data_IF_886183490339
#
_entry.id   IF_886183490339
#
_cell.length_a   1.000
_cell.length_b   1.000
_cell.length_c   1.000
_cell.angle_alpha   90.00
_cell.angle_beta   90.00
_cell.angle_gamma   90.00
#
_symmetry.space_group_name_H-M   'P 1'
#
loop_
_entity.id
_entity.type
_entity.pdbx_description
1 polymer ?
#
# COMPACT_ATOMS: atom_id res chain seq x y z
N UNK A 1 -19.70 -14.00 5.21
CA UNK A 1 -20.21 -15.52 5.18
C UNK A 1 -20.15 -16.20 3.78
N UNK A 2 -20.15 -15.80 2.60
CA UNK A 2 -20.10 -16.09 0.96
C UNK A 2 -18.57 -16.31 0.99
N UNK A 3 -17.60 -15.37 0.89
CA UNK A 3 -15.99 -15.89 0.94
C UNK A 3 -15.90 -17.32 2.10
N UNK A 4 -16.46 -17.48 3.38
CA UNK A 4 -16.28 -18.69 3.90
C UNK A 4 -16.43 -19.67 2.72
N UNK A 5 -17.73 -19.72 2.44
CA UNK A 5 -18.15 -20.40 1.53
C UNK A 5 -17.18 -21.35 0.65
N UNK A 6 -16.98 -19.72 0.02
CA UNK A 6 -15.96 -20.15 -1.41
C UNK A 6 -14.91 -20.95 -0.71
N UNK A 7 -14.25 -20.47 0.26
CA UNK A 7 -13.07 -20.84 0.90
C UNK A 7 -13.05 -21.49 2.40
N UNK A 8 -13.84 -23.05 2.24
CA UNK A 8 -14.06 -23.16 3.67
C UNK A 8 -12.95 -23.89 4.03
N UNK A 9 -11.39 -24.20 3.99
CA UNK A 9 -10.30 -24.08 4.55
C UNK A 9 -9.60 -22.92 4.64
N UNK A 10 -10.27 -21.89 4.52
CA UNK A 10 -9.64 -20.68 5.10
C UNK A 10 -9.74 -20.02 6.15
N UNK A 11 -8.84 -19.52 7.13
CA UNK A 11 -8.78 -18.82 8.38
C UNK A 11 -10.37 -18.79 8.76
N UNK A 12 -11.06 -18.67 9.89
CA UNK A 12 -12.20 -18.50 10.17
C UNK A 12 -12.65 -17.14 10.53
N UNK A 13 -13.13 -17.25 9.33
CA UNK A 13 -13.27 -15.38 9.49
C UNK A 13 -14.18 -14.36 10.55
N UNK A 14 -14.99 -15.57 10.71
CA UNK A 14 -16.53 -16.05 11.36
C UNK A 14 -16.56 -16.60 12.77
N UNK A 15 -15.45 -16.88 13.04
CA UNK A 15 -15.06 -17.86 14.39
C UNK A 15 -16.58 -18.08 15.18
N UNK A 16 -16.91 -19.51 14.99
CA UNK A 16 -18.16 -19.91 15.37
C UNK A 16 -17.52 -20.25 17.30
N UNK A 17 -18.47 -19.15 17.90
CA UNK A 17 -17.86 -19.70 19.79
C UNK A 17 -17.28 -18.36 19.89
N UNK A 18 -17.19 -17.26 19.36
CA UNK A 18 -16.61 -16.10 19.96
C UNK A 18 -18.32 -15.68 20.57
N UNK A 19 -17.91 -14.87 21.89
CA UNK A 19 -19.43 -14.24 22.29
C UNK A 19 -20.54 -13.81 21.76
N UNK A 20 -21.58 -14.01 22.04
CA UNK A 20 -23.07 -13.53 21.27
C UNK A 20 -22.78 -11.89 21.31
N UNK A 21 -21.63 -11.10 22.18
CA UNK A 21 -21.52 -9.74 22.12
C UNK A 21 -20.58 -9.96 20.76
N UNK A 22 -20.13 -10.31 20.05
CA UNK A 22 -19.29 -10.12 18.94
C UNK A 22 -19.61 -10.26 17.72
N UNK A 23 -20.46 -11.51 17.54
CA UNK A 23 -21.57 -11.29 16.68
C UNK A 23 -22.72 -9.86 16.27
N UNK A 24 -23.05 -9.41 17.62
CA UNK A 24 -24.02 -8.17 17.74
C UNK A 24 -22.81 -7.46 17.56
N UNK A 25 -21.38 -7.39 17.73
CA UNK A 25 -20.64 -6.05 17.13
C UNK A 25 -20.33 -6.38 15.87
N UNK A 26 -20.08 -7.75 15.45
CA UNK A 26 -20.37 -7.70 13.66
C UNK A 26 -21.57 -7.08 13.13
N UNK A 27 -22.41 -7.14 13.09
CA UNK A 27 -23.62 -6.82 12.90
C UNK A 27 -23.86 -5.54 13.12
N UNK A 28 -23.49 -4.36 14.33
CA UNK A 28 -23.26 -3.88 14.72
C UNK A 28 -22.12 -2.74 13.75
N UNK A 29 -21.24 -3.41 12.96
CA UNK A 29 -20.49 -2.91 12.41
C UNK A 29 -20.30 -2.09 11.18
N UNK A 30 -21.23 -2.71 10.47
CA UNK A 30 -21.90 -2.31 9.16
C UNK A 30 -22.49 -1.23 9.31
N UNK A 31 -23.87 -1.34 10.25
CA UNK A 31 -24.62 -0.43 10.63
C UNK A 31 -23.86 0.71 10.97
N UNK A 32 -22.85 0.86 11.90
CA UNK A 32 -21.67 1.42 12.64
C UNK A 32 -21.10 2.66 11.77
N UNK A 33 -20.43 1.81 10.50
CA UNK A 33 -20.12 2.11 9.14
C UNK A 33 -20.68 3.61 8.63
N UNK A 34 -22.13 2.73 8.56
CA UNK A 34 -22.96 4.36 7.94
C UNK A 34 -23.36 4.99 8.10
N UNK A 35 -23.44 5.10 9.98
CA UNK A 35 -23.63 5.81 10.71
C UNK A 35 -22.40 6.73 10.49
N UNK A 36 -21.12 6.54 10.51
CA UNK A 36 -19.71 7.20 11.09
C UNK A 36 -19.42 7.68 9.54
N UNK A 37 -19.04 7.03 8.34
CA UNK A 37 -18.87 7.48 7.70
C UNK A 37 -19.75 9.03 6.96
N UNK A 38 -18.78 9.62 6.21
CA UNK A 38 -19.58 10.86 5.96
C UNK A 38 -20.64 10.45 4.72
N UNK A 39 -21.90 11.41 5.03
CA UNK A 39 -23.16 11.15 4.22
C UNK A 39 -23.04 12.49 3.12
N UNK A 40 -23.33 12.07 2.03
CA UNK A 40 -23.79 12.37 1.04
C UNK A 40 -22.61 12.64 -0.11
N UNK A 41 -21.79 11.39 0.32
CA UNK A 41 -20.44 11.35 -0.92
C UNK A 41 -20.74 10.47 -1.94
N UNK A 42 -20.09 10.66 -2.98
CA UNK A 42 -19.60 9.75 -3.96
C UNK A 42 -19.34 8.36 -4.07
N UNK A 43 -19.74 7.63 -4.43
CA UNK A 43 -19.09 6.30 -4.82
C UNK A 43 -18.06 6.09 -5.16
N UNK A 44 -16.99 6.17 -4.68
CA UNK A 44 -15.59 5.95 -5.32
C UNK A 44 -15.34 5.14 -4.75
N UNK A 45 -14.83 4.32 -5.60
CA UNK A 45 -13.70 2.98 -5.49
C UNK A 45 -12.16 3.60 -4.66
N UNK A 46 -11.97 4.85 -5.45
CA UNK A 46 -10.23 5.03 -5.69
C UNK A 46 -10.29 6.03 -4.54
N UNK A 47 -11.09 6.77 -3.99
CA UNK A 47 -11.23 8.01 -2.69
C UNK A 47 -12.97 7.84 -2.03
N UNK A 48 -12.72 7.10 -1.17
CA UNK A 48 -14.20 6.94 -0.72
C UNK A 48 -14.23 7.68 0.05
N UNK A 49 -15.34 8.24 -0.10
CA UNK A 49 -16.41 9.52 0.85
C UNK A 49 -15.52 10.37 1.05
N UNK A 50 -14.08 11.08 0.37
CA UNK A 50 -13.89 12.35 0.24
C UNK A 50 -14.41 13.31 -0.66
N UNK A 51 -15.41 12.78 -1.78
CA UNK A 51 -15.86 13.95 -2.32
C UNK A 51 -17.47 13.71 -2.23
N UNK A 52 -18.40 14.89 -2.23
CA UNK A 52 -19.29 15.44 -1.98
C UNK A 52 -20.12 14.93 -3.58
N UNK A 53 -21.45 14.69 -3.47
CA UNK A 53 -22.08 13.95 -4.38
C UNK A 53 -22.67 15.16 -5.42
N UNK A 54 -22.66 15.32 -6.34
CA UNK A 54 -22.94 15.83 -7.69
C UNK A 54 -24.30 17.45 -6.67
N UNK A 55 -25.64 16.66 -6.62
CA UNK A 55 -26.40 17.70 -5.66
C UNK A 55 -25.69 18.41 -4.51
N UNK A 56 -25.31 18.07 -3.77
CA UNK A 56 -24.29 18.79 -2.39
C UNK A 56 -23.49 19.43 -3.19
N UNK A 57 -22.79 19.42 -4.21
CA UNK A 57 -21.87 20.31 -4.73
C UNK A 57 -22.28 21.64 -5.93
N UNK A 58 -23.70 20.87 -6.14
CA UNK A 58 -24.17 22.16 -6.90
C UNK A 58 -25.22 23.22 -6.24
N UNK A 59 -25.18 23.29 -4.55
CA UNK A 59 -26.04 23.72 -3.72
C UNK A 59 -24.93 24.30 -2.98
N UNK A 60 -24.22 23.53 -2.41
CA UNK A 60 -22.84 24.24 -1.51
C UNK A 60 -21.64 24.79 -1.93
N UNK A 61 -21.02 24.41 -3.51
CA UNK A 61 -20.28 24.67 -4.06
C UNK A 61 -18.94 24.07 -3.63
N UNK A 62 -18.72 23.89 -2.46
CA UNK A 62 -17.90 22.61 -2.15
C UNK A 62 -17.76 21.33 -2.84
N UNK A 63 -16.56 20.75 -3.28
CA UNK A 63 -16.08 19.70 -4.07
C UNK A 63 -15.94 18.54 -3.14
N UNK A 64 -15.60 18.80 -1.69
CA UNK A 64 -14.69 17.61 -1.10
C UNK A 64 -15.59 17.98 0.48
N UNK A 65 -15.55 16.67 1.16
CA UNK A 65 -16.44 16.46 2.55
C UNK A 65 -15.62 18.09 3.61
N UNK A 66 -15.80 18.39 4.23
CA UNK A 66 -15.40 19.30 4.76
C UNK A 66 -14.08 18.89 6.31
N UNK A 67 -13.16 19.13 6.70
CA UNK A 67 -12.30 18.66 7.35
C UNK A 67 -12.66 17.90 8.81
N UNK A 68 -14.14 18.79 9.56
CA UNK A 68 -14.33 18.43 10.91
C UNK A 68 -15.53 17.32 10.70
N UNK A 69 -15.78 16.78 9.27
CA UNK A 69 -16.30 15.49 9.27
C UNK A 69 -15.79 14.39 9.62
N UNK A 70 -14.30 14.53 8.88
CA UNK A 70 -13.32 12.94 9.19
C UNK A 70 -12.63 12.90 10.02
N UNK A 71 -12.56 14.45 11.15
CA UNK A 71 -12.53 14.28 12.51
C UNK A 71 -13.16 13.40 13.26
N UNK A 72 -14.61 13.61 13.38
CA UNK A 72 -15.51 12.91 13.92
C UNK A 72 -15.55 11.75 13.55
N UNK A 73 -15.42 10.98 12.22
CA UNK A 73 -15.27 9.61 11.56
C UNK A 73 -13.99 9.07 12.24
N UNK A 74 -13.07 9.68 12.35
CA UNK A 74 -11.68 9.05 12.82
C UNK A 74 -11.68 8.85 14.53
N UNK A 75 -12.12 10.19 14.83
CA UNK A 75 -12.66 9.39 16.56
C UNK A 75 -13.71 8.48 16.96
N UNK A 76 -15.09 8.24 16.29
CA UNK A 76 -15.53 7.13 16.46
C UNK A 76 -15.18 5.74 16.29
N UNK A 77 -13.91 6.08 14.56
CA UNK A 77 -13.35 4.65 14.55
C UNK A 77 -12.57 4.20 15.47
N UNK A 78 -11.85 5.03 16.35
CA UNK A 78 -10.38 4.79 17.03
C UNK A 78 -11.12 4.65 18.64
N UNK A 79 -12.48 4.86 19.29
CA UNK A 79 -13.26 4.60 19.75
C UNK A 79 -13.91 2.76 19.46
N UNK A 80 -14.20 2.82 18.74
CA UNK A 80 -15.01 1.60 18.16
C UNK A 80 -13.46 0.09 18.14
N UNK A 81 -11.95 0.69 18.04
CA UNK A 81 -11.11 -0.04 17.90
C UNK A 81 -10.57 -0.08 19.73
N UNK A 82 -10.91 0.82 20.74
CA UNK A 82 -10.70 0.44 22.01
C UNK A 82 -12.13 -0.11 22.64
N UNK A 83 -12.95 -0.41 22.03
CA UNK A 83 -14.08 -1.17 22.20
C UNK A 83 -13.48 -2.55 23.23
N UNK A 84 -12.41 -3.13 22.61
CA UNK A 84 -11.88 -4.29 23.01
C UNK A 84 -10.13 -4.52 23.03
N UNK A 85 -9.99 -4.92 24.70
CA UNK A 85 -9.01 -4.39 25.48
C UNK A 85 -7.98 -5.72 24.96
N UNK A 86 -8.19 -6.75 24.26
CA UNK A 86 -7.61 -7.43 24.33
C UNK A 86 -6.53 -8.07 22.59
N UNK A 87 -6.85 -6.60 22.19
CA UNK A 87 -5.94 -6.92 20.70
C UNK A 87 -6.03 -5.48 19.81
N UNK A 88 -5.71 -5.78 18.60
CA UNK A 88 -5.63 -4.45 17.98
C UNK A 88 -6.85 -4.78 17.02
N UNK A 89 -6.88 -5.08 16.35
CA UNK A 89 -8.35 -5.85 15.90
C UNK A 89 -9.74 -4.81 15.78
N UNK A 90 -10.63 -4.78 14.86
CA UNK A 90 -11.85 -4.52 15.60
C UNK A 90 -12.68 -5.58 16.44
N UNK A 91 -12.42 -6.94 16.75
CA UNK A 91 -12.66 -7.96 17.21
C UNK A 91 -11.93 -8.31 18.36
N UNK A 92 -11.09 -7.46 18.68
CA UNK A 92 -9.64 -7.91 19.93
C UNK A 92 -8.52 -8.97 19.20
N UNK A 93 -8.29 -9.83 19.64
CA UNK A 93 -6.67 -10.26 19.46
C UNK A 93 -6.86 -10.54 17.88
N UNK A 94 -7.70 -11.11 17.14
CA UNK A 94 -7.60 -11.97 16.00
C UNK A 94 -7.95 -10.85 14.72
N UNK A 95 -7.13 -10.90 13.47
CA UNK A 95 -7.87 -10.55 12.27
C UNK A 95 -9.80 -10.86 12.11
N UNK A 96 -10.63 -10.80 11.64
CA UNK A 96 -12.09 -11.02 11.19
C UNK A 96 -12.88 -10.37 9.94
N UNK A 97 -13.63 -10.71 9.69
CA UNK A 97 -14.42 -10.02 8.97
C UNK A 97 -14.81 -8.40 8.64
N UNK A 98 -14.51 -8.36 10.05
CA UNK A 98 -14.90 -6.48 9.98
C UNK A 98 -13.44 -5.73 9.93
N UNK A 99 -12.28 -6.18 10.45
CA UNK A 99 -11.15 -5.37 10.03
C UNK A 99 -11.07 -5.87 8.27
N UNK A 100 -11.58 -6.68 7.53
CA UNK A 100 -11.24 -6.75 6.37
C UNK A 100 -12.26 -5.93 5.14
N UNK A 101 -13.55 -5.84 5.88
CA UNK A 101 -14.65 -4.74 5.59
C UNK A 101 -13.97 -3.40 5.77
N UNK A 102 -13.48 -3.18 6.79
CA UNK A 102 -12.98 -1.41 7.01
C UNK A 102 -11.52 -1.01 6.21
N UNK A 103 -10.93 -2.25 6.17
CA UNK A 103 -9.47 -2.20 5.80
C UNK A 103 -9.46 -1.19 4.50
N UNK A 104 -10.26 -0.98 3.35
CA UNK A 104 -9.99 -0.77 1.56
C UNK A 104 -10.30 1.15 2.37
N UNK A 105 -11.18 1.12 3.23
CA UNK A 105 -11.48 2.63 3.85
C UNK A 105 -10.52 3.24 4.50
N UNK A 106 -9.66 2.49 5.63
CA UNK A 106 -9.09 3.12 6.74
C UNK A 106 -8.02 3.14 5.81
N UNK A 107 -7.29 2.34 5.05
CA UNK A 107 -5.80 2.67 4.29
C UNK A 107 -5.70 3.88 3.29
N UNK A 108 -6.93 3.88 2.71
CA UNK A 108 -6.78 4.83 1.81
C UNK A 108 -7.32 6.46 2.39
N UNK A 109 -7.85 7.06 3.72
CA UNK A 109 -7.88 7.55 4.48
C UNK A 109 -6.92 8.01 5.00
N UNK A 110 -5.74 6.62 5.50
CA UNK A 110 -4.61 6.93 6.00
C UNK A 110 -3.17 7.50 4.92
N UNK A 111 -3.61 7.15 3.75
CA UNK A 111 -2.65 8.13 2.93
C UNK A 111 -2.88 9.41 2.04
N UNK A 112 -4.52 9.59 1.99
CA UNK A 112 -5.30 11.03 1.60
C UNK A 112 -5.57 11.81 2.31
N UNK A 113 -6.34 11.47 3.63
CA UNK A 113 -6.61 12.94 4.13
C UNK A 113 -5.24 13.75 4.66
N UNK A 114 -4.11 13.48 4.85
CA UNK A 114 -3.04 13.90 5.07
C UNK A 114 -2.68 14.93 3.55
N UNK A 115 -3.08 14.68 2.49
CA UNK A 115 -2.94 15.26 1.20
C UNK A 115 -4.22 16.61 1.28
N UNK A 116 -4.77 16.00 1.97
CA UNK A 116 -6.03 17.19 1.80
C UNK A 116 -6.37 17.81 2.92
N UNK A 117 -5.87 17.88 3.88
CA UNK A 117 -5.73 18.40 5.18
C UNK A 117 -4.42 18.38 5.87
N UNK A 118 -4.09 19.75 6.41
CA UNK A 118 -3.19 19.95 7.54
C UNK A 118 -3.26 19.09 8.45
N UNK A 119 -2.73 18.50 9.42
CA UNK A 119 -3.18 18.25 10.85
C UNK A 119 -4.23 17.03 10.75
N UNK A 120 -4.73 15.99 10.21
CA UNK A 120 -4.98 15.25 9.99
C UNK A 120 -4.64 14.10 9.51
N UNK A 121 -4.26 13.05 10.56
CA UNK A 121 -3.30 11.77 10.01
C UNK A 121 -4.04 10.86 10.60
N UNK A 122 -4.77 10.13 9.97
CA UNK A 122 -4.68 8.42 10.90
C UNK A 122 -3.89 8.13 11.49
N UNK A 123 -2.91 7.74 11.42
CA UNK A 123 -1.76 7.24 11.79
C UNK A 123 -0.56 8.08 12.72
N UNK A 124 -1.58 9.31 13.15
CA UNK A 124 -1.08 9.97 14.62
C UNK A 124 -1.29 9.25 15.93
N UNK A 125 -0.46 10.14 16.97
CA UNK A 125 -0.93 9.84 18.14
C UNK A 125 -2.80 10.37 19.04
N UNK A 126 -2.87 11.10 17.85
CA UNK A 126 -4.71 11.64 17.98
C UNK A 126 -5.18 10.39 17.76
N UNK A 127 -5.11 9.44 17.21
CA UNK A 127 -5.60 8.34 16.82
C UNK A 127 -5.45 6.97 17.10
N UNK A 128 -4.91 6.88 18.48
CA UNK A 128 -3.93 5.81 18.59
C UNK A 128 -4.16 4.13 18.74
N UNK A 129 -5.58 3.79 18.34
CA UNK A 129 -6.00 2.90 18.19
C UNK A 129 -5.98 2.50 16.94
N UNK A 130 -6.48 3.35 16.26
CA UNK A 130 -6.39 3.37 14.50
C UNK A 130 -4.68 3.34 14.03
N UNK A 131 -3.80 4.24 14.95
CA UNK A 131 -2.72 3.74 14.37
C UNK A 131 -2.09 2.32 14.51
N UNK A 132 -2.73 1.59 16.04
CA UNK A 132 -2.42 0.18 16.69
C UNK A 132 -2.88 -0.82 15.40
N UNK A 133 -4.08 -0.44 14.71
CA UNK A 133 -4.70 -1.42 14.06
C UNK A 133 -3.71 -1.57 13.16
N UNK A 134 -3.62 -0.39 12.12
CA UNK A 134 -2.86 -0.05 10.93
C UNK A 134 -1.36 -0.82 11.08
N UNK A 135 -0.73 -0.61 12.00
CA UNK A 135 0.53 -1.45 12.21
C UNK A 135 0.45 -2.84 12.63
N UNK A 136 -0.59 -3.29 13.11
CA UNK A 136 -0.88 -4.88 13.34
C UNK A 136 -1.41 -5.37 12.01
N UNK A 137 -1.87 -4.89 11.20
CA UNK A 137 -2.48 -5.04 9.75
C UNK A 137 -1.23 -5.01 8.49
N UNK A 138 -0.34 -4.04 9.14
CA UNK A 138 1.29 -4.41 8.45
C UNK A 138 2.19 -5.40 8.55
N UNK A 139 2.61 -5.92 10.22
CA UNK A 139 3.14 -6.55 10.61
C UNK A 139 2.74 -8.15 10.85
N UNK A 140 1.64 -8.74 11.07
CA UNK A 140 0.64 -9.49 11.19
C UNK A 140 0.53 -10.20 10.79
N UNK A 141 -0.43 -9.75 9.53
CA UNK A 141 -1.19 -10.34 8.49
C UNK A 141 -0.51 -9.93 7.14
N UNK A 142 0.24 -11.10 6.73
CA UNK A 142 1.68 -11.01 5.50
C UNK A 142 0.92 -11.56 4.18
N UNK A 143 -0.67 -11.80 4.40
CA UNK A 143 -1.01 -11.60 3.20
C UNK A 143 -1.35 -10.31 2.48
N UNK A 144 -1.64 -9.54 3.95
CA UNK A 144 -2.39 -7.94 3.44
C UNK A 144 -1.11 -7.69 3.13
N UNK A 145 -0.31 -7.53 3.82
CA UNK A 145 0.97 -6.85 3.61
C UNK A 145 2.10 -7.09 2.21
N UNK A 146 2.26 -8.24 1.80
CA UNK A 146 2.98 -8.25 0.91
C UNK A 146 1.74 -8.40 -0.60
N UNK A 147 0.76 -8.59 -0.48
CA UNK A 147 -0.35 -8.34 -1.72
C UNK A 147 -1.54 -7.82 -1.78
N UNK A 148 -2.45 -7.15 -1.02
CA UNK A 148 -3.57 -6.65 -0.82
C UNK A 148 -2.72 -4.73 -0.62
N UNK A 149 -2.14 -4.40 0.44
CA UNK A 149 -1.77 -3.19 0.81
C UNK A 149 -1.76 -2.23 -0.42
N UNK A 150 -2.06 -1.52 -0.73
CA UNK A 150 -1.26 -0.29 -1.54
C UNK A 150 -0.54 0.73 -0.98
N UNK A 151 0.68 1.09 -2.06
CA UNK A 151 1.53 2.46 -1.84
C UNK A 151 0.84 3.88 -1.17
N UNK A 152 1.50 4.41 -0.62
CA UNK A 152 0.71 5.87 -0.13
C UNK A 152 0.68 6.22 -1.68
N UNK A 153 2.26 6.58 -2.30
CA UNK A 153 2.01 6.86 -3.36
C UNK A 153 1.04 7.05 -4.67
N UNK A 154 0.74 5.10 -4.66
CA UNK A 154 -0.12 4.76 -5.72
C UNK A 154 -1.46 5.60 -5.41
N UNK A 155 -2.20 5.92 -4.08
CA UNK A 155 -3.31 6.53 -3.73
C UNK A 155 -2.81 7.92 -3.50
N UNK A 156 -2.08 8.63 -2.85
CA UNK A 156 -1.58 9.51 -3.84
C UNK A 156 -1.74 10.42 -5.06
N UNK A 157 -1.48 9.45 -5.94
CA UNK A 157 -0.94 9.27 -7.65
C UNK A 157 -2.48 9.02 -7.90
N UNK A 158 -3.37 8.39 -7.77
CA UNK A 158 -5.00 8.15 -7.91
C UNK A 158 -5.45 9.33 -7.37
N UNK A 159 -5.33 9.57 -6.60
CA UNK A 159 -6.22 11.06 -6.06
C UNK A 159 -6.08 11.82 -7.19
N UNK A 160 -4.48 12.51 -7.30
CA UNK A 160 -4.41 13.25 -8.24
C UNK A 160 -4.54 12.96 -9.65
N UNK A 161 -4.69 11.88 -9.73
CA UNK A 161 -5.24 11.42 -11.31
C UNK A 161 -6.64 12.01 -11.77
N UNK A 162 -7.45 11.56 -11.04
CA UNK A 162 -8.77 11.55 -10.58
C UNK A 162 -9.50 13.36 -10.45
N UNK A 163 -8.75 13.58 -9.29
CA UNK A 163 -8.84 15.26 -8.89
C UNK A 163 -7.86 16.03 -9.52
N UNK A 164 -7.00 16.61 -10.30
CA UNK A 164 -6.21 17.37 -10.72
C UNK A 164 -6.74 18.67 -10.32
N UNK A 165 -8.13 19.16 -10.15
CA UNK A 165 -8.47 20.53 -9.48
C UNK A 165 -8.10 20.88 -7.96
N UNK A 166 -7.48 19.43 -7.52
CA UNK A 166 -7.64 19.76 -5.72
C UNK A 166 -6.12 20.24 -5.96
N UNK A 167 -6.22 21.64 -4.92
CA UNK A 167 -5.01 22.02 -4.31
C UNK A 167 -4.30 21.20 -3.04
N UNK A 168 -3.73 20.08 -3.38
CA UNK A 168 -2.83 18.80 -2.36
C UNK A 168 -1.99 20.12 -1.67
N UNK A 169 -1.77 19.67 -0.31
CA UNK A 169 -1.27 20.10 0.62
C UNK A 169 0.55 19.41 0.12
N UNK A 170 1.19 20.44 0.04
CA UNK A 170 2.47 20.21 -1.44
C UNK A 170 3.44 19.74 0.37
N UNK A 171 3.55 20.15 1.11
CA UNK A 171 4.32 19.79 2.40
C UNK A 171 3.95 18.42 3.06
N UNK A 172 2.91 17.55 2.95
CA UNK A 172 3.26 16.55 3.62
C UNK A 172 3.86 15.31 3.42
N UNK A 173 5.15 15.80 3.47
CA UNK A 173 6.33 14.12 3.55
C UNK A 173 5.19 13.51 4.63
N UNK A 174 4.39 12.72 3.83
CA UNK A 174 3.49 11.52 4.30
C UNK A 174 4.46 10.90 5.14
N UNK A 175 4.74 10.61 6.54
CA UNK A 175 5.71 9.95 7.28
C UNK A 175 5.75 8.50 6.30
N UNK A 176 6.86 8.51 5.61
CA UNK A 176 7.21 6.93 5.15
C UNK A 176 6.79 6.04 6.06
N UNK A 177 6.23 5.37 6.58
CA UNK A 177 6.09 3.97 7.13
C UNK A 177 6.54 4.09 8.49
N UNK A 178 5.70 4.37 10.02
CA UNK A 178 6.27 4.86 11.25
C UNK A 178 8.04 4.25 11.00
N UNK A 179 8.52 5.26 11.02
CA UNK A 179 10.27 4.70 11.29
C UNK A 179 10.01 3.65 12.84
N UNK A 180 9.27 4.18 13.65
CA UNK A 180 9.31 3.63 15.24
C UNK A 180 9.42 2.69 14.92
N UNK A 181 8.54 1.29 14.62
CA UNK A 181 8.19 0.60 14.29
C UNK A 181 9.33 -0.31 13.65
N UNK A 182 10.39 -1.16 13.97
CA UNK A 182 10.97 -2.19 13.19
C UNK A 182 10.08 -2.92 11.82
N UNK A 183 9.56 -2.46 11.18
CA UNK A 183 8.37 -3.24 10.27
C UNK A 183 10.02 -4.29 9.48
N UNK A 184 9.75 -5.36 9.91
CA UNK A 184 10.34 -6.59 9.75
C UNK A 184 10.18 -7.02 8.09
N UNK A 185 10.36 -6.46 7.40
CA UNK A 185 9.28 -6.57 5.76
C UNK A 185 10.08 -8.38 5.38
N UNK A 186 11.06 -8.55 6.16
CA UNK A 186 11.66 -9.89 5.35
C UNK A 186 10.97 -11.42 6.21
N UNK A 187 10.54 -11.00 7.41
CA UNK A 187 10.30 -12.24 8.26
C UNK A 187 8.36 -12.21 7.71
N UNK A 188 7.87 -10.71 7.65
CA UNK A 188 6.38 -10.93 6.96
C UNK A 188 6.33 -11.61 5.60
N UNK A 189 7.45 -11.18 4.38
CA UNK A 189 7.75 -12.01 3.69
C UNK A 189 7.75 -13.65 3.80
N UNK A 190 8.46 -14.12 4.26
CA UNK A 190 9.13 -15.43 4.79
C UNK A 190 7.47 -16.46 5.33
N UNK A 191 6.81 -15.11 6.18
CA UNK A 191 5.65 -15.99 6.64
C UNK A 191 4.77 -16.62 5.27
N UNK A 192 4.70 -15.15 4.56
CA UNK A 192 3.50 -14.90 3.35
C UNK A 192 3.77 -16.09 2.33
N UNK A 193 5.42 -16.52 2.27
CA UNK A 193 5.57 -16.97 1.14
C UNK A 193 5.70 -19.15 1.67
N UNK A 194 5.94 -18.87 3.03
CA UNK A 194 5.65 -20.22 3.43
C UNK A 194 4.67 -21.03 3.29
N UNK A 195 4.88 -21.95 2.10
CA UNK A 195 4.09 -23.18 1.65
C UNK A 195 3.39 -22.61 -0.30
N UNK A 196 4.20 -21.68 -0.41
CA UNK A 196 3.62 -21.40 -1.70
C UNK A 196 4.44 -21.43 -2.62
N UNK A 197 4.77 -22.39 -3.27
CA UNK A 197 5.43 -22.86 -4.57
C UNK A 197 5.23 -21.71 -5.77
N UNK A 198 4.41 -21.00 -5.96
CA UNK A 198 4.05 -19.79 -6.82
C UNK A 198 4.17 -18.63 -6.32
N UNK A 199 5.04 -18.13 -5.15
CA UNK A 199 5.33 -17.12 -5.06
C UNK A 199 6.83 -17.18 -4.60
N UNK A 200 8.08 -15.89 -5.12
CA UNK A 200 9.06 -16.24 -4.66
C UNK A 200 9.94 -16.34 -3.65
N UNK A 201 10.94 -16.92 -3.19
CA UNK A 201 11.32 -17.07 -1.81
C UNK A 201 11.66 -15.57 -1.10
N UNK A 202 12.35 -14.32 -2.04
CA UNK A 202 12.17 -13.21 -1.35
C UNK A 202 12.07 -12.38 -2.20
N UNK A 203 11.71 -10.92 -1.37
CA UNK A 203 10.92 -10.09 -2.19
C UNK A 203 11.59 -9.46 -3.49
N UNK A 204 12.94 -9.31 -3.72
CA UNK A 204 13.79 -9.30 -4.38
C UNK A 204 13.21 -10.25 -5.77
N UNK A 205 13.55 -11.55 -5.64
CA UNK A 205 13.40 -12.35 -6.71
C UNK A 205 11.86 -12.44 -7.19
N UNK A 206 10.71 -11.89 -6.23
CA UNK A 206 9.06 -11.59 -6.75
C UNK A 206 9.16 -10.42 -7.53
N UNK A 207 10.06 -9.14 -6.95
CA UNK A 207 10.19 -7.99 -8.19
C UNK A 207 10.62 -8.43 -9.52
N UNK A 208 11.90 -9.41 -9.35
CA UNK A 208 12.23 -9.88 -10.80
C UNK A 208 11.24 -10.92 -11.49
N UNK A 209 10.34 -11.58 -10.93
CA UNK A 209 9.48 -12.59 -11.43
C UNK A 209 8.28 -11.87 -12.08
N UNK A 210 7.58 -10.69 -11.12
CA UNK A 210 6.60 -9.49 -11.94
C UNK A 210 7.89 -9.13 -12.93
N UNK A 211 8.29 -8.40 -12.80
CA UNK A 211 8.55 -7.95 -14.11
C UNK A 211 9.04 -8.94 -15.71
N UNK A 212 9.67 -9.72 -15.55
CA UNK A 212 9.93 -10.91 -16.02
C UNK A 212 8.38 -11.42 -16.53
N UNK A 213 7.84 -11.71 -15.98
CA UNK A 213 5.94 -11.95 -16.46
C UNK A 213 5.40 -11.14 -17.27
N UNK A 214 5.65 -9.97 -17.32
CA UNK A 214 4.97 -8.64 -17.70
C UNK A 214 6.25 -8.08 -18.53
N UNK A 215 7.10 -8.94 -19.18
CA UNK A 215 8.14 -8.06 -20.13
C UNK A 215 7.62 -7.76 -21.19
N UNK A 216 7.15 -8.36 -21.72
CA UNK A 216 6.61 -7.51 -23.58
C UNK A 216 5.81 -6.14 -23.50
N UNK A 217 4.81 -6.81 -22.10
CA UNK A 217 4.15 -5.24 -21.91
C UNK A 217 4.81 -3.87 -21.07
N UNK A 218 5.63 -3.94 -20.44
CA UNK A 218 6.61 -3.64 -20.59
C UNK A 218 7.74 -3.07 -20.66
N UNK A 219 8.04 -3.88 -21.36
CA UNK A 219 8.84 -3.04 -22.73
C UNK A 219 8.41 -1.68 -23.62
N UNK A 220 7.17 -2.36 -24.28
CA UNK A 220 6.66 -1.16 -25.30
C UNK A 220 6.12 -0.27 -24.58
N UNK A 221 5.64 -0.33 -23.25
CA UNK A 221 5.55 0.95 -21.97
C UNK A 221 6.39 2.01 -21.94
N UNK A 222 7.51 1.13 -21.74
CA UNK A 222 8.99 1.69 -21.20
C UNK A 222 9.39 2.97 -22.42
N UNK A 223 9.08 2.13 -23.76
CA UNK A 223 9.94 2.88 -24.62
C UNK A 223 8.63 4.60 -25.16
N UNK A 224 7.85 4.54 -24.59
CA UNK A 224 7.16 5.99 -24.44
C UNK A 224 7.34 6.88 -23.59
N UNK A 225 7.69 6.11 -22.32
CA UNK A 225 7.73 7.27 -21.38
C UNK A 225 9.56 7.20 -21.09
N UNK A 226 10.37 6.27 -21.32
CA UNK A 226 11.48 6.80 -21.65
C UNK A 226 12.17 7.00 -22.64
N UNK A 227 12.57 8.81 -22.58
CA UNK A 227 13.26 8.69 -24.16
C UNK A 227 14.57 8.57 -24.67
N UNK A 228 15.37 7.56 -23.48
CA UNK A 228 16.80 6.95 -24.10
C UNK A 228 16.81 5.92 -24.53
N UNK A 229 15.83 4.97 -24.49
CA UNK A 229 15.02 3.67 -25.54
C UNK A 229 14.96 4.26 -26.58
N UNK A 230 15.57 3.68 -27.68
CA UNK A 230 15.12 3.68 -29.12
C UNK A 230 14.52 3.05 -29.69
N UNK A 231 14.28 1.87 -28.86
CA UNK A 231 13.34 0.44 -29.04
C UNK A 231 13.15 -0.31 -28.19
N UNK A 232 12.14 -1.54 -28.64
CA UNK A 232 11.63 -2.60 -27.66
C UNK A 232 12.91 -3.61 -27.59
N UNK A 233 13.78 -3.55 -28.21
CA UNK A 233 14.95 -4.98 -27.56
C UNK A 233 15.96 -4.41 -26.95
N UNK A 234 15.90 -2.24 -27.06
CA UNK A 234 17.14 -2.12 -26.14
C UNK A 234 16.44 -2.06 -24.23
N UNK A 235 14.70 -1.73 -24.69
CA UNK A 235 13.97 -1.75 -23.19
C UNK A 235 13.67 -3.08 -22.64
N UNK A 236 13.70 -4.57 -23.27
CA UNK A 236 13.67 -5.73 -23.24
C UNK A 236 15.16 -6.17 -22.46
N UNK A 237 16.42 -5.54 -22.92
CA UNK A 237 17.40 -5.95 -22.61
C UNK A 237 17.92 -5.16 -21.36
N UNK A 238 17.50 -3.93 -21.38
CA UNK A 238 17.41 -3.24 -19.53
C UNK A 238 16.51 -3.60 -18.94
N UNK A 239 15.29 -4.62 -19.18
CA UNK A 239 14.84 -5.03 -18.31
C UNK A 239 15.31 -6.23 -17.57
N UNK A 240 15.79 -7.44 -18.78
CA UNK A 240 16.92 -8.57 -18.75
C UNK A 240 18.36 -8.30 -17.48
N UNK A 241 18.52 -6.80 -17.54
CA UNK A 241 19.62 -6.40 -16.47
C UNK A 241 18.98 -6.21 -14.96
N UNK A 242 18.18 -5.34 -15.11
CA UNK A 242 17.44 -5.26 -13.89
C UNK A 242 16.78 -6.25 -13.67
N UNK A 243 16.49 -7.32 -14.22
CA UNK A 243 15.65 -8.69 -13.33
C UNK A 243 17.47 -9.79 -12.94
N UNK A 244 18.25 -9.56 -13.61
CA UNK A 244 19.76 -9.87 -13.19
C UNK A 244 20.12 -9.42 -11.71
N UNK A 245 20.11 -8.26 -11.43
CA UNK A 245 20.97 -7.52 -10.91
C UNK A 245 19.62 -7.41 -8.95
N UNK A 246 18.82 -7.74 -9.41
CA UNK A 246 17.95 -7.97 -8.60
C UNK A 246 17.97 -9.76 -8.04
N UNK A 247 18.06 -10.58 -8.91
CA UNK A 247 18.45 -12.22 -8.69
C UNK A 247 19.51 -12.00 -8.32
N UNK A 248 20.52 -11.51 -8.18
CA UNK A 248 21.71 -11.21 -7.60
C UNK A 248 21.70 -10.39 -6.23
N UNK A 249 20.85 -10.50 -5.94
CA UNK A 249 20.29 -9.51 -4.29
C UNK A 249 20.09 -10.40 -3.28
N UNK A 250 19.70 -12.20 -3.68
CA UNK A 250 18.84 -12.88 -3.12
C UNK A 250 19.47 -13.09 -1.90
N UNK A 251 21.35 -12.85 -1.57
CA UNK A 251 21.74 -13.13 -0.48
C UNK A 251 21.72 -12.06 0.49
N UNK A 252 21.33 -10.90 0.09
CA UNK A 252 21.03 -9.48 0.85
C UNK A 252 19.62 -9.36 1.67
N UNK A 253 18.53 -10.39 0.96
CA UNK A 253 17.48 -9.93 1.20
C UNK A 253 17.10 -10.77 2.97
N UNK A 254 17.95 -10.68 3.89
CA UNK A 254 18.03 -10.28 4.89
C UNK A 254 17.98 -9.48 5.62
N UNK A 255 18.32 -8.15 5.26
CA UNK A 255 18.42 -6.69 5.95
C UNK A 255 17.45 -5.95 5.10
N UNK A 256 16.75 -5.75 6.69
CA UNK A 256 16.25 -4.76 6.76
C UNK A 256 16.85 -3.67 6.03
N UNK A 257 16.17 -2.69 5.25
CA UNK A 257 16.49 -1.74 4.50
C UNK A 257 17.02 -1.17 4.97
N UNK A 258 16.85 -0.21 5.85
CA UNK A 258 17.49 0.67 6.84
C UNK A 258 18.81 0.21 7.65
N UNK A 259 19.84 -0.56 7.41
CA UNK A 259 20.70 -1.64 7.40
C UNK A 259 21.84 -0.94 7.06
N UNK A 260 22.82 -0.11 7.32
CA UNK A 260 23.93 0.34 6.25
C UNK A 260 24.25 -0.56 5.74
N UNK A 261 24.68 -2.50 5.76
CA UNK A 261 24.83 -3.09 4.93
C UNK A 261 23.81 -3.21 3.60
N UNK A 262 22.46 -3.13 4.03
CA UNK A 262 21.20 -2.86 2.72
C UNK A 262 21.78 -2.04 1.94
N UNK A 263 22.08 -0.59 2.56
CA UNK A 263 22.41 0.19 2.34
C UNK A 263 23.52 0.25 0.96
N UNK A 264 24.57 -0.38 1.39
CA UNK A 264 25.52 -0.48 0.97
C UNK A 264 25.55 -1.90 -0.80
N UNK A 265 25.09 -2.68 0.31
CA UNK A 265 24.48 -3.77 -0.94
C UNK A 265 23.63 -2.97 -2.29
N UNK A 266 22.65 -2.32 -2.21
CA UNK A 266 22.16 -1.85 -3.49
C UNK A 266 22.93 -0.64 -3.87
N UNK A 267 23.63 0.04 -3.13
CA UNK A 267 24.36 0.71 -3.87
C UNK A 267 25.21 0.10 -4.63
N UNK A 268 25.88 -0.97 -4.22
CA UNK A 268 26.66 -1.91 -5.33
C UNK A 268 26.22 -2.28 -6.66
N UNK A 269 24.74 -3.01 -5.97
CA UNK A 269 24.30 -3.20 -7.17
C UNK A 269 23.47 -2.63 -8.40
N UNK A 270 22.75 -1.06 -7.52
CA UNK A 270 22.89 0.02 -8.51
C UNK A 270 23.86 0.59 -9.39
N UNK A 271 24.65 0.51 -9.15
CA UNK A 271 26.23 0.45 -9.81
C UNK A 271 26.31 -0.23 -11.39
N UNK A 272 25.87 -1.33 -11.21
CA UNK A 272 26.22 -2.15 -12.15
C UNK A 272 24.68 -1.96 -12.90
N UNK A 273 24.29 -1.46 -13.06
CA UNK A 273 22.90 -0.83 -14.13
C UNK A 273 23.51 0.72 -15.43
N UNK A 274 23.16 -0.26 -16.50
CA UNK A 274 23.32 0.57 -17.53
C UNK A 274 22.55 1.85 -17.28
N UNK A 275 22.85 2.80 -17.87
CA UNK A 275 21.84 4.15 -17.87
C UNK A 275 20.29 3.89 -18.20
N UNK A 276 19.78 3.14 -19.32
CA UNK A 276 18.95 2.71 -19.84
C UNK A 276 18.01 1.83 -18.78
N UNK A 277 18.91 0.99 -17.96
CA UNK A 277 18.24 0.02 -17.02
C UNK A 277 17.93 0.86 -16.02
N UNK A 278 18.60 2.04 -15.79
CA UNK A 278 17.72 2.79 -14.47
C UNK A 278 17.02 3.74 -14.69
N UNK A 279 16.94 3.99 -15.89
CA UNK A 279 15.57 4.71 -16.28
C UNK A 279 14.33 3.82 -16.25
N UNK A 280 14.51 2.85 -16.67
CA UNK A 280 13.50 1.72 -17.06
C UNK A 280 12.89 1.30 -15.53
N UNK A 281 13.80 1.25 -14.51
CA UNK A 281 13.82 1.09 -12.94
C UNK A 281 13.00 2.28 -12.27
N UNK A 282 13.41 3.34 -12.71
CA UNK A 282 12.84 4.85 -12.53
C UNK A 282 10.95 4.64 -12.88
N UNK A 283 10.78 4.80 -14.22
CA UNK A 283 9.89 4.15 -14.97
C UNK A 283 8.10 3.35 -14.12
N UNK A 284 9.73 1.65 -13.70
CA UNK A 284 8.94 0.96 -13.31
C UNK A 284 8.20 1.62 -11.38
N UNK A 285 8.60 1.85 -11.47
CA UNK A 285 8.10 3.04 -9.92
C UNK A 285 7.53 3.86 -10.50
N UNK A 286 7.00 4.47 -11.27
CA UNK A 286 6.06 5.32 -11.62
C UNK A 286 4.47 4.68 -12.20
N UNK A 287 3.44 5.84 -12.29
CA UNK A 287 2.29 5.07 -11.93
C UNK A 287 2.05 4.46 -13.50
N UNK A 288 2.76 4.66 -14.36
CA UNK A 288 2.50 4.07 -15.55
C UNK A 288 3.29 2.89 -15.95
N UNK A 289 4.38 2.15 -14.90
CA UNK A 289 5.10 1.23 -14.64
C UNK A 289 4.32 -0.07 -14.22
N UNK A 290 4.86 -0.20 -13.22
CA UNK A 290 3.81 -1.34 -11.94
C UNK A 290 3.25 -0.86 -10.87
N UNK A 291 2.00 -1.22 -10.65
CA UNK A 291 1.27 -0.26 -10.35
C UNK A 291 0.97 -1.20 -8.94
N UNK A 292 0.65 -1.13 -7.40
CA UNK A 292 0.40 -1.56 -6.43
C UNK A 292 -0.75 -1.56 -5.80
N UNK A 293 -1.65 -2.21 -5.61
CA UNK A 293 -1.37 -3.85 -4.93
C UNK A 293 -1.49 -4.72 -6.88
N UNK A 294 -1.91 -3.59 -7.73
CA UNK A 294 -2.21 -4.57 -8.77
C UNK A 294 -1.31 -5.68 -9.76
N UNK A 295 0.01 -5.07 -9.62
CA UNK A 295 0.99 -5.54 -10.66
C UNK A 295 2.26 -6.45 -9.44
N UNK A 296 2.02 -5.81 -8.52
CA UNK A 296 3.09 -6.48 -7.34
C UNK A 296 2.46 -5.85 -5.67
N UNK A 297 3.25 -6.38 -5.11
CA UNK A 297 2.67 -5.84 -3.53
C UNK A 297 3.82 -4.98 -3.38
N UNK A 298 3.48 -4.33 -1.93
CA UNK A 298 3.82 -3.54 -0.93
C UNK A 298 5.29 -4.25 -1.08
N UNK A 299 6.23 -5.20 -0.44
CA UNK A 299 7.18 -5.38 -0.10
C UNK A 299 7.90 -5.85 -1.02
N UNK A 300 7.54 -6.24 -2.42
CA UNK A 300 8.29 -6.57 -3.45
C UNK A 300 8.85 -5.24 -4.06
N UNK A 301 8.15 -4.34 -4.02
CA UNK A 301 8.01 -2.82 -5.12
C UNK A 301 9.26 -1.88 -4.41
N UNK A 302 8.78 -2.11 -2.29
CA UNK A 302 10.23 -1.42 -1.83
C UNK A 302 11.47 -1.98 -2.10
N UNK A 303 11.60 -3.20 -2.12
CA UNK A 303 13.04 -3.74 -2.88
C UNK A 303 13.25 -2.96 -4.18
N UNK A 304 12.45 -3.02 -5.20
CA UNK A 304 12.63 -2.32 -6.51
C UNK A 304 12.81 -0.90 -5.94
N UNK A 305 12.39 -0.27 -5.30
CA UNK A 305 12.66 1.18 -4.88
C UNK A 305 14.12 1.19 -4.29
N UNK A 306 14.66 0.28 -3.61
CA UNK A 306 15.82 0.46 -2.71
C UNK A 306 16.97 0.43 -3.75
N UNK A 307 16.49 -0.33 -4.91
CA UNK A 307 17.38 -0.19 -6.63
C UNK A 307 17.89 1.18 -6.54
N UNK A 308 16.80 1.75 -6.83
CA UNK A 308 16.50 2.91 -7.85
C UNK A 308 17.10 3.61 -6.79
N UNK A 309 16.91 3.98 -5.53
CA UNK A 309 16.96 5.38 -5.00
C UNK A 309 18.59 5.11 -4.18
N UNK A 310 19.34 4.40 -4.65
CA UNK A 310 20.40 3.92 -4.29
C UNK A 310 21.44 4.35 -5.78
N UNK A 311 21.01 4.50 -6.86
CA UNK A 311 21.54 4.72 -7.88
C UNK A 311 22.09 6.14 -8.18
N UNK A 312 23.50 6.23 -8.19
CA UNK A 312 23.96 7.63 -8.51
C UNK A 312 22.90 8.46 -9.40
N UNK A 313 23.06 9.87 -9.36
CA UNK A 313 22.08 10.84 -10.09
C UNK A 313 23.21 10.89 -11.46
N UNK A 314 22.07 10.40 -12.47
CA UNK A 314 22.50 10.57 -13.68
C UNK A 314 23.25 11.79 -13.34
N UNK A 315 24.79 11.72 -14.38
CA UNK A 315 25.65 12.55 -14.69
C UNK A 315 25.65 13.75 -15.65
N UNK A 316 24.35 14.81 -15.64
CA UNK A 316 24.11 15.55 -16.30
C UNK A 316 25.87 16.20 -17.41
N UNK A 317 25.75 15.60 -18.26
CA UNK A 317 26.78 16.01 -19.25
C UNK A 317 26.46 17.52 -20.23
#
# INVERSE_FOLDING_TARGET
EKIQIEYPNGPDLYKQGISASVDLVRASIERRFDAIMPRFTEPSTLAPYIFRNQKIRERDGEVIVPKFKFQVCLEEIDEILEEYDDGPFFCGRDITAADIFWLPYLERLAAQLPLLYEGLEPRSLDYAAIQEWLDAMDQEIPCYACKVKGSVETWQHVLAKHHPELELVSSVTIPNLPRKRTFHANQVWAQYAEGKDYVAATPTLEAAAQIYRQRTSLAERAIVACKSLVDTAAADAALCELCQVLTSLEDHDGLDADTAAAAAAWSQASSKLSGDARDVASFLMSDQGLLVPRDIGVIPMRALCGLVVSAPAPRIA
#
